data_IF_063896709571
#
_entry.id   IF_063896709571
#
_cell.length_a   1.000
_cell.length_b   1.000
_cell.length_c   1.000
_cell.angle_alpha   90.00
_cell.angle_beta   90.00
_cell.angle_gamma   90.00
#
_symmetry.space_group_name_H-M   'P 1'
#
loop_
_entity.id
_entity.type
_entity.pdbx_description
1 polymer ?
#
# COMPACT_ATOMS: atom_id res chain seq x y z
N UNK A 1 -61.59 -23.38 23.42
CA UNK A 1 -60.75 -24.03 24.17
C UNK A 1 -60.27 -25.19 23.78
N UNK A 2 -58.77 -24.82 23.66
CA UNK A 2 -57.79 -25.45 23.87
C UNK A 2 -58.10 -27.44 23.32
N UNK A 3 -56.52 -27.99 22.63
CA UNK A 3 -56.13 -29.02 22.16
C UNK A 3 -56.54 -30.35 21.91
N UNK A 4 -56.15 -31.48 21.06
CA UNK A 4 -54.45 -31.40 20.80
C UNK A 4 -54.35 -32.36 19.39
N UNK A 5 -53.38 -31.73 18.15
CA UNK A 5 -53.25 -32.50 17.19
C UNK A 5 -52.00 -33.53 17.50
N UNK A 6 -52.10 -34.60 17.06
CA UNK A 6 -51.11 -35.64 16.57
C UNK A 6 -50.22 -34.85 15.77
N UNK A 7 -49.11 -35.43 15.43
CA UNK A 7 -48.35 -36.44 14.10
C UNK A 7 -46.88 -35.37 14.07
N UNK A 8 -46.31 -36.42 13.52
CA UNK A 8 -44.65 -36.34 12.73
C UNK A 8 -43.91 -35.30 13.60
N UNK A 9 -42.88 -35.79 13.66
CA UNK A 9 -41.55 -35.24 14.20
C UNK A 9 -41.28 -35.82 12.42
N UNK A 10 -39.90 -34.77 11.98
CA UNK A 10 -39.56 -35.14 10.75
C UNK A 10 -37.95 -34.10 10.73
N UNK A 11 -37.13 -34.35 11.45
CA UNK A 11 -35.99 -34.03 11.51
C UNK A 11 -35.32 -33.84 10.06
N UNK A 12 -35.72 -33.02 9.78
CA UNK A 12 -35.11 -32.59 8.33
C UNK A 12 -33.57 -31.84 8.78
N UNK A 13 -32.38 -32.86 8.58
CA UNK A 13 -30.79 -32.72 8.88
C UNK A 13 -30.82 -31.93 7.13
N UNK A 14 -30.77 -30.39 6.97
CA UNK A 14 -30.16 -29.62 5.95
C UNK A 14 -28.90 -29.51 6.52
N UNK A 15 -27.67 -30.09 6.07
CA UNK A 15 -26.27 -30.18 6.22
C UNK A 15 -25.87 -28.59 4.93
N UNK A 16 -25.82 -28.03 5.69
CA UNK A 16 -25.30 -26.74 4.69
C UNK A 16 -23.51 -26.86 4.91
N UNK A 17 -23.01 -27.35 3.93
CA UNK A 17 -21.54 -27.12 3.55
C UNK A 17 -21.70 -25.94 2.95
N UNK A 18 -21.18 -24.86 4.09
CA UNK A 18 -20.84 -23.92 3.01
C UNK A 18 -19.61 -24.15 2.40
N UNK A 19 -19.89 -23.47 0.77
CA UNK A 19 -18.05 -24.03 0.18
C UNK A 19 -17.17 -22.79 0.94
N UNK A 20 -15.99 -23.53 1.27
CA UNK A 20 -15.14 -22.65 1.34
C UNK A 20 -14.77 -22.31 0.33
N UNK A 21 -15.04 -21.19 0.05
CA UNK A 21 -14.36 -19.97 -0.74
C UNK A 21 -12.79 -19.51 -0.51
N UNK A 22 -11.61 -21.06 -0.71
CA UNK A 22 -10.50 -20.49 -0.83
C UNK A 22 -9.83 -19.05 -1.93
N UNK A 23 -9.37 -18.29 -1.45
CA UNK A 23 -9.05 -16.86 -1.83
C UNK A 23 -7.58 -17.33 -1.88
N UNK A 24 -7.50 -17.68 -3.22
CA UNK A 24 -6.04 -17.87 -3.66
C UNK A 24 -5.49 -16.39 -3.78
N UNK A 25 -4.35 -16.56 -2.99
CA UNK A 25 -3.50 -14.79 -3.22
C UNK A 25 -3.09 -15.15 -4.50
N UNK A 26 -2.78 -13.97 -4.96
CA UNK A 26 -2.11 -13.85 -6.21
C UNK A 26 -0.96 -14.20 -5.85
N UNK A 27 -0.36 -14.95 -7.41
CA UNK A 27 1.31 -15.01 -7.63
C UNK A 27 2.13 -14.20 -7.24
N UNK A 28 2.97 -14.05 -6.33
CA UNK A 28 4.08 -12.36 -6.35
C UNK A 28 5.52 -12.89 -6.56
N UNK A 29 6.07 -12.62 -7.57
CA UNK A 29 7.75 -12.13 -7.82
C UNK A 29 9.05 -11.12 -6.82
N UNK A 30 9.35 -11.72 -6.17
CA UNK A 30 10.30 -10.33 -5.38
C UNK A 30 11.23 -10.16 -6.56
N UNK A 31 11.45 -8.45 -6.62
CA UNK A 31 11.92 -7.73 -7.17
C UNK A 31 12.74 -6.74 -6.62
N UNK A 32 14.48 -6.61 -6.67
CA UNK A 32 15.03 -5.92 -6.53
C UNK A 32 15.67 -5.11 -7.41
N UNK A 33 15.39 -3.78 -6.59
CA UNK A 33 16.14 -2.04 -7.11
C UNK A 33 17.25 -1.46 -6.21
N UNK A 34 18.42 -1.52 -7.69
CA UNK A 34 19.12 -1.21 -6.97
C UNK A 34 19.70 0.63 -6.44
N UNK A 35 19.53 1.18 -5.67
CA UNK A 35 19.75 2.43 -4.75
C UNK A 35 21.26 2.50 -5.06
N UNK A 36 22.27 3.73 -6.21
CA UNK A 36 23.40 4.05 -6.10
C UNK A 36 24.02 4.43 -4.56
N UNK A 37 25.33 3.91 -4.34
CA UNK A 37 25.78 3.77 -3.08
C UNK A 37 24.65 3.82 -1.49
N UNK A 38 23.75 3.04 -1.47
CA UNK A 38 22.74 3.07 -0.99
C UNK A 38 21.91 1.21 -0.72
N UNK A 39 22.86 0.66 -1.63
CA UNK A 39 22.62 -0.90 -1.59
C UNK A 39 21.09 -0.82 -2.72
N UNK A 40 20.15 -2.00 -2.12
CA UNK A 40 18.85 -2.12 -2.73
C UNK A 40 17.66 -2.57 -1.86
N UNK A 41 16.44 -2.20 -2.97
CA UNK A 41 14.96 -2.78 -2.19
C UNK A 41 14.44 -3.91 -2.65
N UNK A 42 14.27 -4.72 -2.16
CA UNK A 42 13.77 -6.25 -2.70
C UNK A 42 11.96 -6.06 -1.94
N UNK A 43 11.14 -5.92 -3.19
CA UNK A 43 9.95 -6.05 -3.42
C UNK A 43 9.27 -6.94 -3.70
N UNK A 44 8.14 -7.74 -3.03
CA UNK A 44 7.02 -9.01 -3.34
C UNK A 44 6.37 -8.40 -3.97
N UNK A 45 6.36 -8.21 -4.95
CA UNK A 45 5.26 -7.92 -6.27
C UNK A 45 4.20 -8.61 -6.77
N UNK A 46 2.89 -8.63 -6.54
CA UNK A 46 1.95 -9.33 -7.72
C UNK A 46 2.69 -9.49 -8.74
N UNK A 47 2.55 -10.99 -9.37
CA UNK A 47 2.88 -10.96 -10.73
C UNK A 47 2.33 -10.23 -12.49
N UNK A 48 1.00 -10.14 -12.31
CA UNK A 48 0.54 -9.33 -12.82
C UNK A 48 0.92 -7.39 -13.01
N UNK A 49 1.99 -7.24 -12.27
CA UNK A 49 2.07 -6.04 -12.13
C UNK A 49 2.98 -5.75 -13.09
N UNK A 50 3.65 -4.50 -13.71
CA UNK A 50 4.54 -4.15 -14.26
C UNK A 50 4.78 -3.02 -13.66
N UNK A 51 6.32 -2.95 -13.35
CA UNK A 51 6.92 -1.97 -12.20
C UNK A 51 8.36 -1.10 -13.28
N UNK A 52 8.33 -0.04 -13.17
CA UNK A 52 9.11 0.80 -14.13
C UNK A 52 10.37 2.23 -13.13
N UNK A 53 11.37 1.70 -13.32
CA UNK A 53 12.23 2.65 -12.73
C UNK A 53 12.39 3.93 -13.35
N UNK A 54 12.03 5.03 -12.53
CA UNK A 54 11.95 6.74 -13.30
C UNK A 54 13.02 7.50 -12.33
N UNK A 55 14.50 7.41 -13.19
CA UNK A 55 15.31 7.89 -12.92
C UNK A 55 15.13 10.13 -12.97
N UNK A 56 14.76 10.58 -11.86
CA UNK A 56 14.89 11.94 -12.11
C UNK A 56 16.27 12.03 -12.63
N UNK A 57 16.40 13.43 -13.21
CA UNK A 57 17.76 14.34 -13.42
C UNK A 57 18.79 14.41 -12.02
N UNK A 58 19.99 14.71 -12.18
CA UNK A 58 21.21 15.28 -11.05
C UNK A 58 20.54 14.28 -10.11
N UNK A 59 20.75 12.92 -9.61
CA UNK A 59 20.76 11.74 -9.12
C UNK A 59 19.52 12.11 -7.93
N UNK A 60 18.64 12.59 -8.43
CA UNK A 60 17.93 12.73 -7.26
C UNK A 60 17.28 11.27 -7.08
N UNK A 61 16.52 10.54 -5.53
CA UNK A 61 15.92 9.50 -5.78
C UNK A 61 15.02 8.86 -6.74
N UNK A 62 15.47 7.55 -7.07
CA UNK A 62 14.52 6.92 -8.00
C UNK A 62 12.97 6.83 -7.46
N UNK A 63 12.13 6.72 -8.47
CA UNK A 63 10.72 6.63 -8.26
C UNK A 63 10.58 4.88 -8.84
N UNK A 64 10.04 3.65 -8.23
CA UNK A 64 9.39 2.69 -8.85
C UNK A 64 8.11 2.96 -8.92
N UNK A 65 7.68 2.85 -10.16
CA UNK A 65 6.06 3.25 -10.60
C UNK A 65 5.55 1.58 -10.98
N UNK A 66 4.46 1.33 -10.44
CA UNK A 66 3.82 0.16 -10.66
C UNK A 66 2.41 0.33 -11.17
N UNK A 67 1.96 -0.77 -12.50
CA UNK A 67 1.10 -0.22 -13.55
C UNK A 67 0.27 -1.43 -13.13
N UNK A 68 -1.19 -1.69 -13.73
CA UNK A 68 -1.39 -2.87 -14.18
C UNK A 68 -0.73 -3.23 -15.46
N UNK A 69 -0.58 -4.80 -15.44
CA UNK A 69 -0.06 -5.68 -16.47
C UNK A 69 -1.32 -5.54 -17.99
N UNK A 70 -2.51 -6.04 -17.45
CA UNK A 70 -3.49 -5.59 -17.99
C UNK A 70 -5.19 -5.40 -17.07
N UNK A 71 -6.30 -4.95 -17.55
CA UNK A 71 -7.08 -4.74 -16.64
C UNK A 71 -7.33 -3.16 -16.14
N UNK A 72 -7.92 -2.89 -15.30
CA UNK A 72 -8.63 -1.64 -14.72
C UNK A 72 -7.34 -0.67 -14.14
N UNK A 73 -7.08 1.09 -14.90
CA UNK A 73 -5.89 1.17 -14.03
C UNK A 73 -5.83 1.48 -12.81
N UNK A 74 -4.55 1.48 -12.13
CA UNK A 74 -3.95 2.05 -11.23
C UNK A 74 -2.69 2.78 -11.32
N UNK A 75 -2.00 3.35 -10.08
CA UNK A 75 -0.81 3.75 -9.97
C UNK A 75 -0.06 3.43 -8.83
N UNK A 76 1.10 3.04 -8.72
CA UNK A 76 1.75 2.91 -7.21
C UNK A 76 3.18 3.49 -7.83
N UNK A 77 3.55 4.69 -6.37
CA UNK A 77 4.86 4.95 -6.72
C UNK A 77 5.02 5.21 -5.59
N UNK A 78 6.47 4.64 -5.65
CA UNK A 78 7.18 4.55 -4.31
C UNK A 78 8.81 5.31 -4.71
N UNK A 79 9.04 5.85 -4.12
CA UNK A 79 10.11 6.91 -3.79
C UNK A 79 10.91 6.39 -2.35
N UNK A 80 11.98 5.78 -2.81
CA UNK A 80 13.23 5.53 -1.65
C UNK A 80 13.33 6.87 -1.15
N UNK A 81 13.51 7.45 0.50
CA UNK A 81 14.47 8.70 0.93
C UNK A 81 15.33 8.55 2.00
N UNK A 82 16.45 9.06 1.82
CA UNK A 82 17.53 8.66 2.18
C UNK A 82 18.36 10.19 2.36
N UNK A 83 19.12 10.28 3.56
CA UNK A 83 19.70 11.54 4.16
C UNK A 83 20.65 11.83 2.91
N UNK A 84 20.59 12.58 1.95
CA UNK A 84 21.68 13.07 0.69
C UNK A 84 22.68 14.06 1.42
N UNK A 85 22.58 14.09 2.42
CA UNK A 85 24.09 15.37 3.31
C UNK A 85 24.01 14.90 4.68
N UNK A 86 25.21 14.97 5.53
CA UNK A 86 25.03 14.63 6.92
C UNK A 86 24.44 15.46 7.91
N UNK A 87 23.56 16.98 7.24
CA UNK A 87 23.09 17.50 8.36
C UNK A 87 21.36 16.88 7.77
N UNK A 88 21.20 16.06 7.06
CA UNK A 88 20.33 15.64 6.82
C UNK A 88 19.53 14.92 7.93
N UNK A 89 19.18 14.69 8.70
CA UNK A 89 18.44 13.45 10.00
C UNK A 89 18.18 12.28 9.08
N UNK A 90 18.47 11.18 9.83
CA UNK A 90 18.21 10.06 9.54
C UNK A 90 16.53 9.86 9.07
N UNK A 91 15.73 8.95 9.00
CA UNK A 91 14.31 8.66 8.73
C UNK A 91 14.19 8.39 10.37
N UNK A 92 13.28 8.59 10.31
CA UNK A 92 12.65 7.81 12.17
C UNK A 92 11.03 7.97 12.02
N UNK A 93 10.54 7.15 13.37
CA UNK A 93 9.05 7.20 13.16
C UNK A 93 8.15 8.46 13.16
N UNK A 94 8.85 8.83 14.17
CA UNK A 94 8.29 10.76 14.54
C UNK A 94 8.56 11.54 13.24
N UNK A 95 9.29 11.98 12.57
CA UNK A 95 9.36 12.32 11.64
C UNK A 95 8.71 11.80 9.90
N UNK A 96 8.58 10.48 10.26
CA UNK A 96 8.00 9.83 8.89
C UNK A 96 6.24 10.98 9.79
N UNK A 97 5.46 9.98 10.56
CA UNK A 97 4.12 10.76 10.62
C UNK A 97 4.00 12.12 10.85
N UNK A 98 5.15 13.07 11.01
CA UNK A 98 5.19 14.41 11.15
C UNK A 98 4.93 14.82 9.49
N UNK A 99 5.47 14.13 8.72
CA UNK A 99 5.93 13.90 7.33
C UNK A 99 4.43 14.00 6.57
N UNK A 100 4.10 12.39 7.02
CA UNK A 100 2.52 11.87 6.40
C UNK A 100 1.56 12.98 6.76
N UNK A 101 1.73 13.74 8.14
CA UNK A 101 0.68 14.31 8.56
C UNK A 101 0.19 15.73 8.03
N UNK A 102 1.63 16.13 7.55
CA UNK A 102 1.55 17.39 6.62
C UNK A 102 1.14 17.23 5.51
N UNK A 103 1.26 15.79 5.11
CA UNK A 103 0.96 15.53 3.21
C UNK A 103 -0.72 15.37 3.24
N UNK A 104 -1.39 15.26 4.81
CA UNK A 104 -2.72 14.71 5.01
C UNK A 104 -3.59 16.04 4.82
N UNK A 105 -2.72 16.81 5.85
CA UNK A 105 -3.06 18.26 5.68
C UNK A 105 -3.24 19.01 4.59
N UNK A 106 -2.30 18.59 3.54
CA UNK A 106 -2.15 18.97 2.28
C UNK A 106 -3.32 18.49 1.53
N UNK A 107 -3.73 17.34 1.52
CA UNK A 107 -4.35 16.56 0.83
C UNK A 107 -6.04 16.96 0.77
N UNK A 108 -6.63 17.10 2.37
CA UNK A 108 -7.40 17.62 2.77
C UNK A 108 -8.27 18.88 1.72
N UNK A 109 -7.93 20.31 1.50
CA UNK A 109 -9.09 20.82 0.93
C UNK A 109 -9.44 20.71 -0.42
N UNK A 110 -8.90 19.04 -0.91
CA UNK A 110 -9.45 18.19 -2.10
C UNK A 110 -10.31 17.03 -2.00
N UNK A 111 -10.31 16.71 -0.69
CA UNK A 111 -11.36 15.44 -0.63
C UNK A 111 -12.23 15.80 -0.14
N UNK A 112 -13.29 14.99 -0.18
CA UNK A 112 -14.21 14.53 0.26
C UNK A 112 -14.23 14.20 1.86
N UNK A 113 -13.70 14.35 2.35
CA UNK A 113 -13.60 13.56 4.08
C UNK A 113 -13.13 14.99 5.00
N UNK A 114 -13.65 15.08 5.47
CA UNK A 114 -13.59 16.42 6.88
C UNK A 114 -11.91 16.58 7.10
N UNK A 115 -12.16 15.35 7.94
CA UNK A 115 -10.71 14.69 8.88
C UNK A 115 -10.17 13.71 8.44
N UNK A 116 -8.89 14.35 7.99
CA UNK A 116 -8.02 12.55 7.29
C UNK A 116 -7.56 12.31 8.62
N UNK A 117 -7.34 11.12 8.82
CA UNK A 117 -6.88 10.45 9.82
C UNK A 117 -5.62 9.50 9.45
N UNK A 118 -4.59 9.30 9.97
CA UNK A 118 -3.34 8.70 10.26
C UNK A 118 -3.21 7.51 10.64
N UNK A 119 -2.99 6.08 9.80
CA UNK A 119 -2.70 5.19 10.10
C UNK A 119 -1.92 4.60 10.07
N UNK A 120 -1.21 3.39 11.43
CA UNK A 120 -0.03 3.16 11.31
C UNK A 120 -0.09 1.96 10.63
N UNK A 121 1.14 1.83 9.91
CA UNK A 121 1.58 0.66 8.90
C UNK A 121 3.11 -0.15 9.80
N UNK A 122 2.88 -1.11 10.11
CA UNK A 122 3.89 -2.03 10.28
C UNK A 122 4.42 -3.15 9.48
N UNK A 123 5.69 -2.50 9.40
CA UNK A 123 6.25 -3.50 8.23
C UNK A 123 7.55 -4.06 9.03
N UNK A 124 7.89 -4.81 8.31
CA UNK A 124 9.09 -5.95 8.81
C UNK A 124 10.00 -5.33 9.56
N UNK A 125 10.58 -4.26 9.25
CA UNK A 125 11.84 -3.55 9.95
C UNK A 125 11.75 -2.40 10.36
N UNK A 126 10.46 -1.73 10.62
CA UNK A 126 10.18 -0.38 10.33
C UNK A 126 8.95 -0.05 11.03
N UNK A 127 8.50 1.14 11.08
CA UNK A 127 6.96 1.92 11.21
C UNK A 127 6.98 2.82 10.33
N UNK A 128 5.94 3.19 9.93
CA UNK A 128 5.28 3.95 8.91
C UNK A 128 3.84 4.26 9.51
N UNK A 129 3.35 5.11 8.57
CA UNK A 129 2.09 5.96 8.72
C UNK A 129 1.74 6.43 7.17
N UNK A 130 0.03 6.54 7.02
CA UNK A 130 -0.12 6.68 5.90
C UNK A 130 -1.70 7.26 6.31
N UNK A 131 -2.38 7.75 4.93
CA UNK A 131 -4.06 8.03 4.98
C UNK A 131 -4.44 7.73 3.92
N UNK A 132 -5.62 7.75 3.60
CA UNK A 132 -7.00 7.37 2.84
C UNK A 132 -7.42 8.84 2.50
N UNK A 133 -7.41 10.10 0.94
CA UNK A 133 -8.41 10.31 0.92
C UNK A 133 -9.49 10.34 -0.32
N UNK A 134 -10.49 10.64 -0.66
CA UNK A 134 -11.09 10.73 -1.21
C UNK A 134 -11.12 11.78 -2.15
N UNK A 135 -11.36 11.62 -3.50
CA UNK A 135 -10.55 12.77 -4.44
C UNK A 135 -12.45 13.38 -4.47
N UNK A 136 -12.56 15.21 -4.09
CA UNK A 136 -13.91 15.40 -4.25
C UNK A 136 -14.94 15.64 -5.52
N UNK A 137 -13.77 16.16 -6.53
CA UNK A 137 -14.34 16.33 -7.97
C UNK A 137 -13.11 15.87 -8.51
N UNK A 138 -12.40 14.49 -9.25
CA UNK A 138 -11.86 13.95 -9.41
C UNK A 138 -12.19 14.00 -11.12
N UNK A 139 -11.17 14.36 -12.09
CA UNK A 139 -11.82 14.96 -13.60
C UNK A 139 -11.98 13.39 -14.71
N UNK A 140 -12.09 13.47 -15.63
CA UNK A 140 -12.72 12.35 -16.42
C UNK A 140 -11.26 11.35 -16.70
N UNK A 141 -11.18 10.06 -16.49
CA UNK A 141 -9.79 9.37 -16.66
C UNK A 141 -8.67 9.86 -15.43
N UNK A 142 -8.77 10.82 -14.10
CA UNK A 142 -8.35 10.71 -12.99
C UNK A 142 -8.91 9.32 -12.20
N UNK A 143 -7.62 9.28 -10.82
CA UNK A 143 -8.05 8.61 -9.91
C UNK A 143 -8.53 9.04 -8.57
N UNK A 144 -9.66 8.43 -8.38
CA UNK A 144 -10.85 9.20 -7.68
C UNK A 144 -10.33 8.71 -5.96
N UNK A 145 -9.40 7.81 -5.73
CA UNK A 145 -8.96 7.51 -4.29
C UNK A 145 -7.50 7.42 -4.41
N UNK A 146 -7.07 8.21 -3.24
CA UNK A 146 -5.47 8.28 -2.93
C UNK A 146 -5.37 7.38 -1.25
N UNK A 147 -4.41 6.68 -1.53
CA UNK A 147 -3.94 6.12 -0.06
C UNK A 147 -2.12 6.74 -0.49
N UNK A 148 -2.27 7.31 0.23
CA UNK A 148 -0.49 8.15 0.69
C UNK A 148 0.37 8.07 2.13
N UNK A 149 1.42 7.46 2.07
CA UNK A 149 2.30 7.49 3.44
C UNK A 149 3.91 7.39 3.04
N UNK A 150 4.05 7.19 4.30
CA UNK A 150 5.89 6.68 4.62
C UNK A 150 6.03 5.13 5.51
N UNK A 151 7.13 4.39 4.87
CA UNK A 151 7.18 3.09 5.93
C UNK A 151 8.85 3.34 6.05
N UNK A 152 9.19 3.23 7.27
CA UNK A 152 10.68 2.85 7.62
C UNK A 152 10.96 1.39 6.80
N UNK A 153 12.44 1.01 6.10
CA UNK A 153 12.97 0.13 6.27
C UNK A 153 14.29 -0.10 6.00
N UNK A 154 15.13 -0.54 7.15
CA UNK A 154 16.54 -0.50 7.87
C UNK A 154 16.60 1.25 7.98
N UNK A 155 17.37 1.49 6.78
CA UNK A 155 18.03 2.89 7.12
C UNK A 155 17.50 3.87 6.18
N UNK A 156 16.47 3.85 5.53
CA UNK A 156 15.61 4.41 4.74
C UNK A 156 14.38 4.62 4.74
N UNK A 157 13.26 5.05 4.01
CA UNK A 157 11.99 5.77 4.41
C UNK A 157 11.57 5.33 2.69
N UNK A 158 10.63 4.46 2.56
CA UNK A 158 9.82 4.38 1.43
C UNK A 158 8.39 5.60 1.26
N UNK A 159 8.77 6.70 0.57
CA UNK A 159 7.49 7.27 0.62
C UNK A 159 6.80 7.06 -0.96
N UNK A 160 5.20 6.87 -0.39
CA UNK A 160 4.37 6.26 -1.62
C UNK A 160 3.45 6.73 -1.52
N UNK A 161 2.29 6.51 -3.03
CA UNK A 161 1.28 7.29 -3.20
C UNK A 161 0.50 5.64 -3.96
N UNK A 162 -0.70 5.63 -3.68
CA UNK A 162 -1.57 4.54 -4.24
C UNK A 162 -2.58 5.18 -4.85
N UNK A 163 -2.72 5.16 -6.30
CA UNK A 163 -3.77 5.77 -6.80
C UNK A 163 -4.83 4.92 -7.63
N UNK A 164 -6.18 4.50 -7.17
CA UNK A 164 -6.94 3.80 -7.68
C UNK A 164 -8.59 3.94 -7.96
N UNK A 165 -8.81 3.62 -8.05
CA UNK A 165 -10.59 3.45 -8.84
C UNK A 165 -11.62 2.68 -7.79
N UNK A 166 -12.92 2.74 -8.12
CA UNK A 166 -13.96 1.70 -7.32
C UNK A 166 -13.99 -0.12 -7.66
N UNK A 167 -13.55 -0.35 -6.80
CA UNK A 167 -13.61 -1.92 -6.52
C UNK A 167 -12.11 -2.36 -6.84
N UNK A 168 -10.97 -1.51 -6.34
CA UNK A 168 -9.89 -1.93 -5.95
C UNK A 168 -9.70 -1.97 -5.30
N UNK A 169 -10.15 -2.74 -3.65
CA UNK A 169 -9.44 -2.44 -2.45
C UNK A 169 -8.71 -3.17 -2.25
N UNK A 170 -8.51 -4.26 -3.29
CA UNK A 170 -7.40 -5.85 -3.29
C UNK A 170 -6.23 -4.99 -4.11
N UNK A 171 -5.68 -3.79 -4.80
CA UNK A 171 -4.79 -3.01 -4.91
C UNK A 171 -4.34 -2.49 -3.97
N UNK A 172 -5.12 -1.42 -2.89
CA UNK A 172 -4.14 -1.31 -1.97
C UNK A 172 -4.06 -2.13 -0.69
N UNK A 173 -4.89 -3.06 -0.80
CA UNK A 173 -4.15 -4.53 -0.13
C UNK A 173 -2.73 -5.02 -0.06
N UNK A 174 -2.94 -4.99 -1.08
CA UNK A 174 -1.65 -5.83 -1.91
C UNK A 174 -0.64 -4.82 -1.82
N UNK A 175 -0.85 -3.35 -2.66
CA UNK A 175 0.26 -2.19 -1.96
C UNK A 175 0.74 -2.19 -0.93
N UNK A 176 -0.14 -2.09 0.28
CA UNK A 176 0.46 -2.01 1.59
C UNK A 176 1.01 -3.61 2.06
N UNK A 177 0.83 -4.36 1.95
CA UNK A 177 1.07 -6.09 2.14
C UNK A 177 2.88 -5.75 1.26
N UNK A 178 3.10 -5.33 0.12
CA UNK A 178 4.06 -5.30 -0.53
C UNK A 178 4.85 -4.48 0.47
N UNK A 179 4.52 -3.09 0.83
CA UNK A 179 5.27 -2.46 1.40
C UNK A 179 5.96 -2.39 2.94
N UNK A 180 5.13 -3.68 4.09
CA UNK A 180 4.71 -4.20 5.01
C UNK A 180 6.03 -5.11 4.81
N UNK A 181 6.29 -6.29 3.46
CA UNK A 181 7.23 -7.13 3.61
C UNK A 181 8.74 -6.24 3.04
N UNK A 182 8.66 -4.75 2.71
CA UNK A 182 9.62 -4.27 1.86
C UNK A 182 11.14 -4.78 2.94
N UNK A 183 12.26 -5.42 2.05
CA UNK A 183 13.81 -5.27 2.51
C UNK A 183 14.53 -4.33 1.96
N UNK A 184 15.44 -3.51 2.52
CA UNK A 184 16.53 -2.56 2.53
C UNK A 184 17.82 -3.89 2.66
N UNK A 185 18.71 -3.66 1.43
CA UNK A 185 19.96 -4.84 1.72
C UNK A 185 20.66 -3.66 1.65
N UNK A 186 21.42 -3.35 2.61
CA UNK A 186 23.18 -2.76 2.11
C UNK A 186 23.81 -3.11 1.21
N UNK A 187 24.09 -1.87 0.64
CA UNK A 187 25.41 -1.90 -0.55
C UNK A 187 26.56 -2.36 0.67
N UNK A 188 27.68 -3.95 0.12
CA UNK A 188 28.34 -3.97 1.07
C UNK A 188 29.47 -2.57 0.48
N UNK A 189 30.35 -1.91 1.77
CA UNK A 189 31.83 -1.36 1.53
C UNK A 189 32.29 -1.90 0.57
N UNK A 190 32.31 -1.35 -0.43
CA UNK A 190 33.90 -1.52 -0.82
C UNK A 190 35.20 -0.95 -0.96
#
# INVERSE_FOLDING_TARGET
MNRIDRLFLIISYFACSFPVITTLAEETNVHSYSLPDHGSIQLKVPASWKGDLRQPPHRLPPTIDFKPGTGKPFEILITPIWPISKDMPSPNAERIRTQVKRAAEHARPQAVEHDINLKELKGASGIGYYFFATDRAPKPDEYKYMTQGMILVGDIALAFTILTNDGQDNVIADALSMLKNAVHVKGGAT
#
